data_IF_314870682627
#
_entry.id   IF_314870682627
#
_cell.length_a   1.000
_cell.length_b   1.000
_cell.length_c   1.000
_cell.angle_alpha   90.00
_cell.angle_beta   90.00
_cell.angle_gamma   90.00
#
_symmetry.space_group_name_H-M   'P 1'
#
loop_
_entity.id
_entity.type
_entity.pdbx_description
1 polymer ?
#
# COMPACT_ATOMS: atom_id res chain seq x y z
N UNK A 1 -9.05 10.82 -24.10
CA UNK A 1 -8.29 10.57 -25.05
C UNK A 1 -7.07 11.92 -24.56
N UNK A 2 -5.69 11.79 -24.94
CA UNK A 2 -4.43 12.98 -24.21
C UNK A 2 -4.85 14.18 -24.93
N UNK A 3 -5.20 13.86 -26.22
CA UNK A 3 -5.64 15.38 -27.49
C UNK A 3 -7.35 16.02 -27.24
N UNK A 4 -7.78 15.60 -26.66
CA UNK A 4 -9.12 16.00 -26.29
C UNK A 4 -8.98 17.62 -26.34
N UNK A 5 -10.09 17.90 -27.64
CA UNK A 5 -10.47 19.33 -27.50
C UNK A 5 -11.97 19.43 -27.55
N UNK A 6 -12.38 20.46 -25.77
CA UNK A 6 -13.36 20.04 -26.01
C UNK A 6 -14.85 20.90 -26.63
N UNK A 7 -13.83 21.96 -28.00
CA UNK A 7 -14.50 22.45 -28.71
C UNK A 7 -14.88 21.69 -30.22
N UNK A 8 -13.83 20.92 -30.46
CA UNK A 8 -14.32 19.86 -31.57
C UNK A 8 -15.96 19.38 -31.20
N UNK A 9 -16.27 20.04 -32.68
CA UNK A 9 -17.60 19.43 -33.21
C UNK A 9 -18.03 18.23 -34.29
N UNK A 10 -16.71 17.39 -34.60
CA UNK A 10 -16.23 16.41 -35.56
C UNK A 10 -15.98 15.59 -34.65
N UNK A 11 -15.61 14.41 -34.60
CA UNK A 11 -14.47 13.45 -34.53
C UNK A 11 -13.66 12.81 -35.71
N UNK A 12 -12.53 13.11 -35.81
CA UNK A 12 -11.83 12.84 -37.26
C UNK A 12 -10.78 12.13 -36.97
N UNK A 13 -11.26 11.12 -36.18
CA UNK A 13 -10.04 9.96 -35.63
C UNK A 13 -8.67 10.13 -35.22
N UNK A 14 -8.35 11.56 -34.53
CA UNK A 14 -7.12 12.17 -34.37
C UNK A 14 -7.38 11.42 -32.68
N UNK A 15 -8.14 11.47 -32.13
CA UNK A 15 -7.69 11.04 -30.32
C UNK A 15 -7.16 9.88 -30.34
N UNK A 16 -5.80 10.29 -29.50
CA UNK A 16 -4.89 9.64 -28.92
C UNK A 16 -5.34 8.90 -27.38
N UNK A 17 -5.20 8.02 -27.46
CA UNK A 17 -5.40 7.73 -26.09
C UNK A 17 -4.33 6.53 -25.49
N UNK A 18 -3.46 7.15 -24.12
CA UNK A 18 -2.87 6.49 -23.45
C UNK A 18 -3.03 4.64 -23.36
N UNK A 19 -1.81 4.30 -22.66
CA UNK A 19 -1.55 2.67 -22.65
C UNK A 19 -3.09 2.34 -21.53
N UNK A 20 -4.26 1.41 -21.97
CA UNK A 20 -4.93 1.27 -20.64
C UNK A 20 -4.23 0.41 -19.51
N UNK A 21 -3.55 0.81 -18.58
CA UNK A 21 -2.58 0.43 -17.18
C UNK A 21 -3.93 -0.76 -16.63
N UNK A 22 -3.44 -1.57 -16.50
CA UNK A 22 -3.87 -2.78 -15.58
C UNK A 22 -3.97 -2.20 -13.89
N UNK A 23 -5.03 -3.13 -13.33
CA UNK A 23 -5.21 -2.69 -11.81
C UNK A 23 -4.20 -3.10 -11.68
N UNK A 24 -3.92 -2.76 -10.13
CA UNK A 24 -2.42 -3.25 -9.51
C UNK A 24 -2.96 -4.33 -8.73
N UNK A 25 -2.19 -5.26 -8.47
CA UNK A 25 -2.67 -6.55 -8.10
C UNK A 25 -1.19 -7.35 -7.57
N UNK A 26 -1.11 -8.75 -6.18
CA UNK A 26 -0.23 -9.23 -5.53
C UNK A 26 0.36 -10.04 -7.20
N UNK A 27 1.28 -10.28 -6.69
CA UNK A 27 2.57 -9.15 -5.86
C UNK A 27 3.27 -8.08 -6.48
N UNK A 28 3.12 -6.98 -5.41
CA UNK A 28 3.47 -5.58 -6.20
C UNK A 28 4.99 -5.24 -6.04
N UNK A 29 5.40 -4.99 -7.40
CA UNK A 29 7.19 -5.19 -7.13
C UNK A 29 7.35 -3.53 -7.56
N UNK A 30 6.06 -2.39 -7.99
CA UNK A 30 6.32 -1.16 -8.69
C UNK A 30 7.18 -1.03 -10.14
N UNK A 31 7.59 -1.98 -10.56
CA UNK A 31 8.43 -1.69 -11.57
C UNK A 31 7.99 -2.25 -13.31
N UNK A 32 6.33 -2.91 -13.33
CA UNK A 32 5.93 -3.11 -14.48
C UNK A 32 4.83 -1.87 -15.09
N UNK A 33 5.63 -1.28 -16.19
CA UNK A 33 5.28 0.03 -16.62
C UNK A 33 3.84 -0.12 -17.22
N UNK A 34 3.34 -1.33 -17.50
CA UNK A 34 1.58 -1.92 -17.67
C UNK A 34 0.70 -1.84 -16.69
N UNK A 35 1.21 -1.75 -15.30
CA UNK A 35 0.36 -1.62 -13.87
C UNK A 35 0.03 0.02 -13.61
N UNK A 36 -0.79 -0.19 -12.90
CA UNK A 36 -1.05 1.26 -12.32
C UNK A 36 -1.05 1.24 -11.46
N UNK A 37 0.28 1.75 -10.93
CA UNK A 37 0.73 2.16 -9.32
C UNK A 37 0.49 3.04 -8.32
N UNK A 38 -1.51 3.85 -9.21
CA UNK A 38 -1.83 5.11 -8.14
C UNK A 38 -2.07 4.33 -6.90
N UNK A 39 -1.31 5.00 -6.06
CA UNK A 39 -1.36 4.96 -4.10
C UNK A 39 -1.99 6.07 -4.10
N UNK A 40 -2.68 5.80 -2.65
CA UNK A 40 -3.77 6.62 -2.12
C UNK A 40 -3.32 6.97 -0.56
N UNK A 41 -2.35 7.86 -0.25
CA UNK A 41 -1.89 8.39 0.88
C UNK A 41 -3.10 8.88 1.85
N UNK A 42 -3.15 9.01 3.09
CA UNK A 42 -4.34 9.47 4.26
C UNK A 42 -3.45 9.91 5.11
N UNK A 43 -3.99 10.88 6.05
CA UNK A 43 -3.48 11.45 6.76
C UNK A 43 -2.37 12.58 7.21
N UNK A 44 -1.89 13.20 6.02
CA UNK A 44 -0.48 13.94 5.52
C UNK A 44 -0.01 13.37 5.45
N UNK A 45 0.09 11.87 4.93
CA UNK A 45 1.23 11.05 4.39
C UNK A 45 1.39 11.32 3.00
N UNK A 46 2.27 11.79 2.29
CA UNK A 46 2.42 11.70 1.34
C UNK A 46 3.09 10.00 0.28
N UNK A 47 2.75 10.20 -0.85
CA UNK A 47 3.46 8.64 -1.59
C UNK A 47 3.83 8.85 -3.40
N UNK A 48 5.02 8.39 -3.34
CA UNK A 48 5.25 8.40 -4.66
C UNK A 48 5.97 7.48 -5.43
N UNK A 49 6.10 6.81 -6.29
CA UNK A 49 6.95 5.92 -7.42
C UNK A 49 8.51 6.99 -6.82
N UNK A 50 9.28 6.62 -6.57
CA UNK A 50 10.77 6.63 -6.74
C UNK A 50 12.02 5.62 -7.23
N UNK A 51 13.06 6.22 -7.54
CA UNK A 51 14.32 4.69 -7.49
C UNK A 51 14.51 4.60 -6.25
N UNK A 52 14.95 3.32 -5.91
CA UNK A 52 15.42 2.95 -4.59
C UNK A 52 16.36 3.55 -4.34
N UNK A 53 16.49 3.41 -2.92
CA UNK A 53 17.85 4.43 -2.45
C UNK A 53 19.03 3.78 -2.57
N UNK A 54 18.94 2.54 -2.61
CA UNK A 54 20.89 1.51 -3.13
C UNK A 54 20.81 1.35 -4.14
N UNK A 55 19.68 1.15 -4.70
CA UNK A 55 19.62 0.53 -6.32
C UNK A 55 19.25 1.45 -7.37
N UNK A 56 19.60 2.19 -7.51
CA UNK A 56 18.62 3.31 -8.78
C UNK A 56 17.63 2.77 -9.70
N UNK A 57 18.10 1.18 -10.04
CA UNK A 57 17.73 0.63 -11.46
C UNK A 57 15.94 -0.03 -10.97
N UNK A 58 15.80 0.02 -9.51
CA UNK A 58 15.00 -0.68 -8.85
C UNK A 58 13.57 0.71 -8.54
N UNK A 59 12.47 0.21 -9.03
CA UNK A 59 11.13 1.00 -8.36
C UNK A 59 10.49 0.94 -7.25
N UNK A 60 10.35 1.55 -6.17
CA UNK A 60 9.76 1.99 -5.28
C UNK A 60 8.80 2.92 -4.77
N UNK A 61 8.22 2.13 -4.14
CA UNK A 61 7.34 3.11 -3.17
C UNK A 61 7.67 4.08 -2.37
N UNK A 62 8.15 5.17 -2.74
CA UNK A 62 8.55 6.13 -1.44
C UNK A 62 7.22 6.73 -0.39
N UNK A 63 7.73 6.46 0.82
CA UNK A 63 6.31 6.89 1.38
C UNK A 63 6.86 7.90 2.56
N UNK A 64 6.27 9.67 2.54
CA UNK A 64 6.73 10.32 3.56
C UNK A 64 5.97 10.46 4.88
N UNK A 65 6.31 10.65 5.67
CA UNK A 65 5.61 10.59 6.98
C UNK A 65 5.66 12.21 7.57
N UNK A 66 4.75 12.92 7.17
CA UNK A 66 5.10 14.47 7.24
C UNK A 66 5.50 14.55 8.72
N UNK A 67 5.59 15.84 8.97
CA UNK A 67 6.13 15.88 10.13
C UNK A 67 4.49 16.48 11.14
N UNK A 68 4.04 16.16 12.37
CA UNK A 68 2.83 16.44 12.80
C UNK A 68 1.63 15.39 11.85
N UNK A 69 2.08 14.92 11.45
CA UNK A 69 0.73 13.48 10.82
C UNK A 69 0.46 12.91 11.97
N UNK A 70 -1.16 12.93 11.95
CA UNK A 70 -1.47 11.90 13.20
C UNK A 70 -1.01 10.40 13.22
N UNK A 71 -1.44 9.84 14.46
CA UNK A 71 -0.94 8.55 14.97
C UNK A 71 -1.25 7.33 13.84
N UNK A 72 -2.49 7.47 12.75
CA UNK A 72 -2.98 6.57 12.38
C UNK A 72 -2.61 7.49 10.80
N UNK A 73 -2.01 7.84 10.30
CA UNK A 73 -1.35 8.35 8.81
C UNK A 73 -0.81 7.10 8.01
N UNK A 74 -1.33 6.90 7.02
CA UNK A 74 -0.66 6.27 6.16
C UNK A 74 -1.00 5.94 4.72
N UNK A 75 -0.95 4.79 4.02
CA UNK A 75 -0.97 5.06 2.64
C UNK A 75 -2.08 3.83 1.87
N UNK A 76 -2.97 3.95 1.52
CA UNK A 76 -2.87 2.23 0.73
C UNK A 76 -2.94 2.35 -0.91
N UNK A 77 -2.28 0.63 -0.77
CA UNK A 77 -1.30 0.24 -1.85
C UNK A 77 -2.19 0.09 -2.86
N UNK A 78 -2.64 1.33 -3.46
CA UNK A 78 -3.51 1.15 -4.66
C UNK A 78 -4.60 2.10 -4.47
N UNK A 79 -5.40 2.44 -5.27
CA UNK A 79 -6.48 3.34 -5.56
C UNK A 79 -7.76 2.65 -4.70
N UNK A 80 -8.68 3.45 -4.33
CA UNK A 80 -9.89 3.00 -3.43
C UNK A 80 -10.61 1.58 -4.10
N UNK A 81 -10.26 1.51 -5.50
CA UNK A 81 -11.05 0.17 -6.11
C UNK A 81 -10.02 -0.93 -5.72
N UNK A 82 -8.99 -1.47 -5.29
CA UNK A 82 -8.12 -2.30 -4.13
C UNK A 82 -7.44 -2.89 -5.17
N UNK A 83 -7.09 -4.06 -4.94
CA UNK A 83 -6.13 -5.06 -6.03
C UNK A 83 -7.25 -5.36 -6.67
N UNK A 84 -6.56 -6.15 -8.17
CA UNK A 84 -7.60 -6.51 -9.10
C UNK A 84 -8.47 -8.00 -8.49
N UNK A 85 -8.07 -8.80 -7.46
CA UNK A 85 -7.84 -10.03 -7.02
C UNK A 85 -8.14 -10.19 -5.25
N UNK A 86 -8.60 -10.82 -4.79
CA UNK A 86 -9.01 -11.05 -3.06
C UNK A 86 -7.52 -11.16 -2.96
N UNK A 87 -6.91 -10.51 -2.00
CA UNK A 87 -5.75 -11.43 -1.25
C UNK A 87 -5.83 -12.72 -0.19
N UNK A 88 -4.91 -13.58 -0.89
CA UNK A 88 -5.91 -14.74 -0.61
C UNK A 88 -5.71 -15.54 1.11
N UNK A 89 -6.24 -14.69 1.62
CA UNK A 89 -6.01 -15.27 3.26
C UNK A 89 -6.65 -16.35 3.58
N UNK A 90 -6.31 -17.00 4.39
CA UNK A 90 -7.04 -18.18 5.11
C UNK A 90 -6.40 -18.67 6.58
N UNK A 91 -6.93 -18.90 7.18
CA UNK A 91 -6.53 -19.64 8.69
C UNK A 91 -5.62 -20.16 8.57
N UNK A 92 -4.74 -20.97 7.68
CA UNK A 92 -4.07 -21.61 7.11
C UNK A 92 -2.91 -20.54 6.39
N UNK A 93 -3.12 -19.79 5.96
CA UNK A 93 -2.36 -18.97 5.09
C UNK A 93 -2.54 -17.51 5.35
N UNK A 94 -2.30 -17.28 6.73
CA UNK A 94 -2.66 -15.49 7.26
C UNK A 94 -1.51 -14.43 7.42
N UNK A 95 -0.46 -14.82 6.57
CA UNK A 95 0.53 -14.29 6.17
C UNK A 95 0.82 -13.09 4.74
N UNK A 96 0.86 -11.73 4.85
CA UNK A 96 1.50 -11.08 3.50
C UNK A 96 2.99 -10.90 4.49
N UNK A 97 3.65 -10.40 3.23
CA UNK A 97 5.04 -10.09 3.24
C UNK A 97 5.70 -8.53 2.53
N UNK A 98 6.44 -7.60 3.41
CA UNK A 98 6.95 -6.40 2.85
C UNK A 98 7.74 -6.29 2.54
N UNK A 99 8.75 -5.86 1.73
CA UNK A 99 10.52 -5.49 2.01
C UNK A 99 10.36 -3.97 2.04
N UNK A 100 10.71 -3.31 3.31
CA UNK A 100 10.41 -2.19 3.92
C UNK A 100 12.04 -1.38 4.37
N UNK A 101 12.52 -0.30 3.53
CA UNK A 101 13.91 -0.01 4.14
C UNK A 101 13.12 1.33 4.66
N UNK A 102 13.69 1.12 6.11
CA UNK A 102 13.24 2.55 7.27
C UNK A 102 15.02 3.06 7.92
N UNK A 103 14.60 4.26 8.05
CA UNK A 103 16.22 5.08 8.51
C UNK A 103 16.34 4.61 9.99
N UNK A 104 15.21 3.86 11.07
CA UNK A 104 15.67 3.51 11.82
C UNK A 104 15.01 2.09 12.16
N UNK A 105 15.56 1.21 13.44
CA UNK A 105 15.24 0.18 13.77
C UNK A 105 14.15 0.17 15.12
N UNK A 106 13.39 -0.91 15.28
CA UNK A 106 12.35 -0.37 15.90
C UNK A 106 11.36 0.46 15.94
N UNK A 107 10.72 0.63 14.47
CA UNK A 107 9.71 1.57 14.39
C UNK A 107 8.74 0.79 13.90
N UNK A 108 7.21 0.83 14.84
CA UNK A 108 6.13 -0.10 14.17
C UNK A 108 5.60 0.33 13.34
N UNK A 109 5.53 -0.77 12.30
CA UNK A 109 4.81 -0.47 10.50
C UNK A 109 3.28 -1.77 10.74
N UNK A 110 2.50 -0.96 10.87
CA UNK A 110 1.32 -1.84 10.56
C UNK A 110 0.56 -1.88 9.27
N UNK A 111 0.24 -3.40 9.05
CA UNK A 111 -0.79 -3.56 7.52
C UNK A 111 -1.87 -3.94 7.99
N UNK A 112 -2.68 -3.15 7.39
CA UNK A 112 -4.98 -3.71 7.19
C UNK A 112 -4.74 -4.19 5.82
N UNK A 113 -6.05 -4.93 5.69
CA UNK A 113 -6.73 -5.30 5.00
C UNK A 113 -8.05 -5.27 4.51
N UNK A 114 -8.27 -4.79 3.51
CA UNK A 114 -9.73 -4.23 3.83
C UNK A 114 -10.28 -4.92 2.38
N UNK A 115 -11.77 -5.30 2.00
CA UNK A 115 -12.68 -4.98 1.25
C UNK A 115 -12.68 -3.36 0.84
N UNK A 116 -12.72 -3.49 -0.33
CA UNK A 116 -12.52 -2.17 -1.35
C UNK A 116 -14.40 -1.58 -1.38
N UNK A 117 -15.14 -2.52 -0.71
CA UNK A 117 -16.39 -2.72 -1.33
C UNK A 117 -17.16 -2.30 0.29
N UNK A 118 -16.51 -2.85 1.47
CA UNK A 118 -17.08 -2.68 2.93
C UNK A 118 -15.97 -2.18 3.64
N UNK A 119 -15.60 -1.23 3.95
CA UNK A 119 -14.40 -0.59 4.64
C UNK A 119 -14.96 -1.27 6.47
N UNK A 120 -15.73 -1.65 6.40
CA UNK A 120 -15.93 -2.54 8.10
C UNK A 120 -15.42 -3.84 8.20
N UNK A 121 -15.44 -4.56 6.74
CA UNK A 121 -14.21 -5.67 6.70
C UNK A 121 -13.22 -5.42 6.77
N UNK A 122 -12.50 -5.38 7.74
CA UNK A 122 -10.73 -5.51 7.83
C UNK A 122 -10.34 -6.11 9.21
N UNK A 123 -8.85 -6.46 8.94
CA UNK A 123 -7.97 -7.03 9.89
C UNK A 123 -6.75 -6.21 9.86
N UNK A 124 -6.38 -6.11 10.82
CA UNK A 124 -4.73 -5.31 11.30
C UNK A 124 -4.08 -5.96 11.94
N UNK A 125 -2.60 -5.97 11.26
CA UNK A 125 -1.53 -6.48 12.12
C UNK A 125 -0.93 -5.66 12.37
N UNK A 126 0.97 -5.91 13.54
CA UNK A 126 1.46 -4.75 13.47
C UNK A 126 3.32 -5.96 12.95
N UNK A 127 4.22 -4.92 13.38
CA UNK A 127 5.81 -5.56 13.23
C UNK A 127 6.58 -4.42 13.27
N UNK A 128 7.79 -4.67 13.81
CA UNK A 128 8.86 -3.58 14.61
C UNK A 128 9.63 -4.17 13.05
N UNK A 129 10.22 -2.62 12.61
CA UNK A 129 11.64 -2.81 11.75
C UNK A 129 12.83 -3.25 12.64
N UNK A 130 13.35 -4.21 12.26
CA UNK A 130 14.89 -4.51 12.81
C UNK A 130 15.86 -4.20 12.42
N UNK A 131 16.40 -3.29 10.91
CA UNK A 131 16.63 -3.02 10.29
C UNK A 131 17.35 -1.74 10.30
N UNK A 132 18.35 -0.38 10.30
CA UNK A 132 18.35 0.63 10.27
C UNK A 132 19.47 1.34 8.87
N UNK A 133 18.69 2.36 8.78
CA UNK A 133 19.02 3.13 7.04
C UNK A 133 19.32 1.42 5.94
N UNK A 134 18.43 0.66 5.66
CA UNK A 134 18.32 -0.75 5.15
C UNK A 134 17.03 -1.28 5.18
N UNK A 135 17.00 -1.96 4.23
CA UNK A 135 15.92 -2.95 3.57
C UNK A 135 15.71 -3.69 5.10
N UNK A 136 14.43 -4.80 5.24
CA UNK A 136 13.65 -5.30 6.52
C UNK A 136 12.60 -6.13 5.38
N UNK A 137 12.92 -7.62 5.50
CA UNK A 137 11.74 -8.60 5.34
C UNK A 137 10.77 -8.38 6.53
N UNK A 138 9.63 -7.59 6.09
CA UNK A 138 9.02 -7.61 7.53
C UNK A 138 7.28 -8.85 6.94
N UNK A 139 7.39 -9.71 7.83
CA UNK A 139 5.98 -10.93 7.79
C UNK A 139 4.94 -10.25 8.71
N UNK A 140 3.82 -10.15 7.71
CA UNK A 140 2.39 -9.98 8.50
C UNK A 140 1.83 -10.63 8.73
N UNK A 141 1.90 -11.51 10.28
CA UNK A 141 1.07 -12.31 10.46
C UNK A 141 -0.50 -12.07 10.91
N UNK A 142 -1.88 -12.03 10.39
CA UNK A 142 -2.95 -11.66 10.55
C UNK A 142 -3.58 -12.96 11.41
N UNK A 143 -2.87 -13.65 11.92
CA UNK A 143 -3.35 -14.90 12.84
C UNK A 143 -3.46 -14.21 14.06
N UNK A 144 -2.26 -12.89 14.42
CA UNK A 144 -2.42 -11.89 15.35
C UNK A 144 -2.34 -10.54 15.16
N UNK A 145 -3.19 -10.30 15.41
CA UNK A 145 -4.56 -8.98 15.04
C UNK A 145 -3.84 -7.80 15.65
N UNK A 146 -3.58 -6.82 15.60
CA UNK A 146 -3.25 -5.64 16.39
C UNK A 146 -4.15 -5.64 17.62
N UNK A 147 -4.10 -5.09 18.97
CA UNK A 147 -5.06 -4.97 19.57
C UNK A 147 -6.07 -4.08 19.26
N UNK A 148 -7.09 -4.67 19.34
CA UNK A 148 -8.63 -3.50 19.00
C UNK A 148 -9.26 -3.71 17.94
N UNK A 149 -8.46 -4.68 17.11
CA UNK A 149 -8.90 -4.73 15.40
C UNK A 149 -9.87 -5.94 15.54
N UNK A 150 -10.40 -6.13 14.13
CA UNK A 150 -11.10 -7.50 13.93
C UNK A 150 -10.33 -8.66 13.89
N UNK A 151 -10.33 -9.88 14.54
CA UNK A 151 -9.32 -10.88 14.31
C UNK A 151 -9.55 -11.90 12.51
N UNK A 152 -9.11 -12.05 11.65
CA UNK A 152 -8.79 -12.73 10.35
C UNK A 152 -10.04 -14.08 10.59
N UNK A 153 -10.04 -14.51 11.69
CA UNK A 153 -10.93 -15.88 11.82
C UNK A 153 -12.61 -15.44 11.88
N UNK A 154 -12.50 -14.35 12.66
CA UNK A 154 -13.72 -13.84 12.55
C UNK A 154 -14.46 -12.96 11.24
N UNK A 155 -13.49 -12.24 10.20
CA UNK A 155 -13.98 -12.08 9.23
C UNK A 155 -14.16 -12.93 8.39
N UNK A 156 -12.93 -13.93 8.02
CA UNK A 156 -13.19 -15.39 7.18
C UNK A 156 -14.51 -16.12 7.54
N UNK A 157 -14.80 -15.93 9.22
CA UNK A 157 -15.85 -17.06 9.51
C UNK A 157 -17.21 -16.44 9.33
N UNK A 158 -17.49 -15.24 8.80
CA UNK A 158 -17.99 -14.49 8.14
C UNK A 158 -18.62 -14.16 6.48
N UNK A 159 -17.51 -15.13 5.71
CA UNK A 159 -16.80 -15.03 4.42
C UNK A 159 -16.66 -13.97 4.05
N UNK A 160 -16.32 -12.98 4.57
CA UNK A 160 -15.38 -11.66 4.41
C UNK A 160 -13.93 -11.98 2.88
N UNK A 161 -13.77 -11.07 2.67
CA UNK A 161 -12.93 -10.91 1.29
C UNK A 161 -12.28 -9.87 1.91
N UNK A 162 -10.38 -9.89 1.21
CA UNK A 162 -10.36 -8.22 1.05
C UNK A 162 -9.80 -8.38 0.02
N UNK A 163 -9.60 -7.17 -0.64
CA UNK A 163 -8.77 -7.11 -2.21
C UNK A 163 -7.95 -5.73 -1.79
N UNK A 164 -7.72 -5.22 -0.68
CA UNK A 164 -6.71 -3.56 -0.48
C UNK A 164 -6.43 -3.63 0.83
N UNK A 165 -4.93 -3.21 0.58
CA UNK A 165 -4.06 -3.37 1.60
C UNK A 165 -3.76 -1.65 2.01
N UNK A 166 -3.64 -1.48 3.02
CA UNK A 166 -2.83 -0.06 3.32
C UNK A 166 -1.80 -0.07 4.72
N UNK A 167 -0.57 0.49 4.32
CA UNK A 167 0.27 0.65 5.30
C UNK A 167 0.41 1.71 6.01
N UNK A 168 1.15 2.03 7.46
CA UNK A 168 1.37 2.97 8.61
C UNK A 168 2.16 2.53 8.68
N UNK A 169 3.50 3.66 8.27
CA UNK A 169 4.76 3.71 8.93
C UNK A 169 4.53 4.55 10.26
N UNK A 170 5.57 4.12 11.12
CA UNK A 170 5.93 4.64 12.45
C UNK A 170 4.22 4.86 13.05
N UNK A 171 3.48 3.35 13.08
CA UNK A 171 1.89 3.57 13.60
C UNK A 171 1.71 4.05 15.20
N UNK A 172 0.91 4.68 15.37
CA UNK A 172 0.58 5.80 16.90
C UNK A 172 1.27 6.48 17.70
N UNK A 173 2.53 7.23 16.49
CA UNK A 173 3.36 8.19 16.71
C UNK A 173 3.16 9.17 16.15
N UNK A 174 3.37 10.36 17.01
CA UNK A 174 3.18 12.06 15.80
C UNK A 174 4.83 12.43 15.83
N UNK A 175 4.91 12.00 14.30
CA UNK A 175 6.53 12.00 14.02
C UNK A 175 7.04 14.30 14.19
N UNK A 176 7.61 14.20 14.77
CA UNK A 176 8.34 15.73 15.16
C UNK A 176 8.96 16.44 13.90
N UNK A 177 9.08 15.28 13.16
CA UNK A 177 9.88 16.16 11.42
C UNK A 177 9.71 14.96 10.32
N UNK A 178 9.34 15.11 9.18
CA UNK A 178 9.64 14.15 7.99
C UNK A 178 10.12 13.33 8.08
N UNK A 179 9.44 12.03 7.86
CA UNK A 179 10.62 10.69 7.61
C UNK A 179 10.10 9.89 6.22
N UNK A 180 10.92 9.76 5.66
CA UNK A 180 11.10 8.57 4.11
C UNK A 180 11.14 7.57 4.70
N UNK A 181 10.32 6.19 3.92
CA UNK A 181 10.58 4.90 4.15
C UNK A 181 10.55 4.75 2.46
N UNK A 182 10.87 3.42 2.43
CA UNK A 182 10.40 3.27 1.11
C UNK A 182 9.94 1.52 0.85
N UNK A 183 9.13 0.81 0.27
CA UNK A 183 8.71 -0.34 -0.25
C UNK A 183 8.60 -0.57 -1.45
N UNK A 184 8.62 -2.21 -1.05
CA UNK A 184 9.00 -2.78 -2.47
C UNK A 184 8.38 -4.43 -1.99
N UNK A 185 8.32 -5.19 -2.90
CA UNK A 185 7.78 -6.51 -2.55
C UNK A 185 6.74 -7.32 -2.17
N UNK A 186 5.28 -6.51 -2.38
CA UNK A 186 4.45 -6.81 -1.51
C UNK A 186 3.64 -8.00 -1.92
N UNK A 187 3.74 -9.25 -1.11
CA UNK A 187 3.80 -10.60 -1.52
C UNK A 187 2.80 -10.76 -0.41
#
# INVERSE_FOLDING_TARGET
ANNYDAAATVDDGSCAYGPVLSQIDLPVTWDDATVDYTVTPFGGTTASLSADPINASNTVLMVDRTAGSPTWAGTTLGTPAGFATDIPLTLTNSTMSVILWSPQAGVPIRLKVEDSNDPTHTCETEVVTTVANGWDTLVFDFSNEAPGTQPLSIGLGFGWTYNMASIFCDFGNVPSSSTIYYIDDVT
#
